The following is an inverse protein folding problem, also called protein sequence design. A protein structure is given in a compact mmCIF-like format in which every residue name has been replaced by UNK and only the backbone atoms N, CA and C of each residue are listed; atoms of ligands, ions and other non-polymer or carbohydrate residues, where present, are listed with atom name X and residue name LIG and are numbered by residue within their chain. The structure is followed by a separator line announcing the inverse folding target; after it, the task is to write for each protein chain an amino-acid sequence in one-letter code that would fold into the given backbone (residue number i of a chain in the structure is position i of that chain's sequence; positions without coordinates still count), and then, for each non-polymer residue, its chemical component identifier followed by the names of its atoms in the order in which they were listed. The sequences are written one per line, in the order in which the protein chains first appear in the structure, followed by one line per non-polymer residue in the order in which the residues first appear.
data_IF_926845158155
#
_entry.id   IF_926845158155
#
_cell.length_a   1.000
_cell.length_b   1.000
_cell.length_c   1.000
_cell.angle_alpha   90.00
_cell.angle_beta   90.00
_cell.angle_gamma   90.00
#
_symmetry.space_group_name_H-M   'P 1'
#
loop_
_entity.id
_entity.type
_entity.pdbx_description
1 polymer ?
#
# COMPACT_ATOMS: atom_id res chain seq x y z
N UNK A 1 25.47 4.56 27.66
CA UNK A 1 25.61 3.43 26.77
C UNK A 1 24.54 2.21 27.03
N UNK A 2 24.00 2.32 28.02
CA UNK A 2 22.61 1.31 28.34
C UNK A 2 21.14 1.75 27.36
N UNK A 3 21.39 2.85 26.85
CA UNK A 3 19.84 3.31 26.54
C UNK A 3 19.97 2.89 24.99
N UNK A 4 21.22 3.21 24.07
CA UNK A 4 20.96 2.84 22.83
C UNK A 4 21.08 1.79 21.95
N UNK A 5 21.48 0.96 23.05
CA UNK A 5 20.88 -1.03 23.06
C UNK A 5 19.60 -1.33 23.15
N UNK A 6 18.79 -0.97 23.24
CA UNK A 6 17.23 -0.81 23.68
C UNK A 6 16.66 -0.39 22.45
N UNK A 7 16.92 0.75 21.84
CA UNK A 7 16.16 1.10 20.61
C UNK A 7 16.51 0.68 19.37
N UNK A 8 17.90 -0.28 19.14
CA UNK A 8 18.42 -0.86 17.90
C UNK A 8 17.02 -2.58 18.19
N UNK A 9 17.04 -2.93 19.38
CA UNK A 9 16.75 -3.80 19.46
C UNK A 9 14.94 -4.06 20.01
N UNK A 10 13.96 -3.39 19.28
CA UNK A 10 13.27 -3.14 19.34
C UNK A 10 12.71 -2.75 17.91
N UNK A 11 13.73 -1.60 17.00
CA UNK A 11 13.47 -1.48 15.80
C UNK A 11 13.55 -2.83 14.90
N UNK A 12 14.36 -3.94 15.66
CA UNK A 12 15.19 -5.18 14.60
C UNK A 12 13.63 -6.11 14.85
N UNK A 13 13.21 -6.56 16.12
CA UNK A 13 12.07 -7.54 16.11
C UNK A 13 10.24 -6.75 15.81
N UNK A 14 10.93 -5.64 15.39
CA UNK A 14 9.21 -4.85 15.11
C UNK A 14 9.10 -4.44 13.25
N UNK A 15 10.34 -4.67 12.53
CA UNK A 15 10.54 -4.85 11.35
C UNK A 15 9.96 -6.08 10.76
N UNK A 16 9.63 -7.21 11.41
CA UNK A 16 9.51 -8.57 11.27
C UNK A 16 7.90 -9.03 10.30
N UNK A 17 6.78 -7.70 10.33
CA UNK A 17 5.62 -8.48 9.60
C UNK A 17 4.99 -7.04 8.86
N UNK A 18 5.55 -6.05 8.87
CA UNK A 18 4.99 -5.46 7.45
C UNK A 18 5.15 -6.00 5.93
N UNK A 19 4.04 -6.39 5.45
CA UNK A 19 3.88 -6.81 3.81
C UNK A 19 3.68 -5.46 3.79
N UNK A 20 4.27 -5.09 2.67
CA UNK A 20 4.08 -3.94 1.45
C UNK A 20 3.74 -5.19 0.22
N UNK A 21 2.44 -4.09 -0.08
CA UNK A 21 1.67 -5.21 -1.56
C UNK A 21 0.98 -4.01 -2.54
N UNK A 22 1.18 -3.49 -3.46
CA UNK A 22 1.19 -2.79 -4.33
C UNK A 22 0.17 -3.58 -5.22
N UNK A 23 -0.96 -2.78 -6.17
CA UNK A 23 -1.92 -3.54 -6.81
C UNK A 23 -1.56 -2.34 -8.07
N UNK A 24 -0.88 -3.30 -9.10
CA UNK A 24 -1.33 -2.22 -10.22
C UNK A 24 -2.90 -1.98 -11.20
N UNK A 25 -3.22 -1.00 -11.86
CA UNK A 25 -4.21 -0.62 -12.70
C UNK A 25 -3.55 -1.17 -14.50
N UNK A 26 -3.19 -1.69 -14.51
CA UNK A 26 -3.36 -2.56 -15.74
C UNK A 26 -3.60 -3.85 -15.32
N UNK A 27 -4.45 -4.82 -15.75
CA UNK A 27 -4.07 -6.04 -15.80
C UNK A 27 -2.95 -7.31 -16.11
N UNK A 28 -2.10 -6.90 -15.83
CA UNK A 28 -1.09 -7.33 -16.23
C UNK A 28 -0.41 -9.14 -15.77
N UNK A 29 0.01 -10.00 -16.48
CA UNK A 29 0.37 -11.27 -16.03
C UNK A 29 1.55 -11.01 -14.69
N UNK A 30 1.77 -11.96 -13.93
CA UNK A 30 1.91 -11.83 -12.88
C UNK A 30 3.92 -11.77 -13.41
N UNK A 31 4.56 -12.45 -14.69
CA UNK A 31 5.53 -12.44 -15.01
C UNK A 31 6.07 -11.11 -15.54
N UNK A 32 5.12 -9.71 -16.29
CA UNK A 32 5.48 -8.81 -16.00
C UNK A 32 5.62 -8.30 -14.98
N UNK A 33 4.45 -8.41 -14.39
CA UNK A 33 5.36 -7.68 -12.87
C UNK A 33 6.17 -7.80 -12.19
N UNK A 34 6.29 -9.44 -12.26
CA UNK A 34 8.04 -9.82 -11.62
C UNK A 34 9.16 -8.95 -12.47
N UNK A 35 9.20 -8.85 -13.66
CA UNK A 35 10.06 -7.47 -14.65
C UNK A 35 9.86 -7.05 -13.95
N UNK A 36 8.91 -5.52 -14.39
CA UNK A 36 9.09 -4.12 -13.42
C UNK A 36 9.42 -4.39 -12.10
N UNK A 37 9.00 -5.03 -11.62
CA UNK A 37 9.41 -5.07 -9.71
C UNK A 37 10.88 -5.20 -9.84
N UNK A 38 11.55 -6.11 -10.78
CA UNK A 38 13.45 -5.79 -10.98
C UNK A 38 13.78 -4.43 -11.24
N UNK A 39 13.17 -4.27 -12.48
CA UNK A 39 13.44 -2.56 -13.42
C UNK A 39 13.29 -1.52 -12.42
N UNK A 40 12.64 -1.57 -11.18
CA UNK A 40 11.97 -0.91 -10.85
C UNK A 40 12.97 -1.43 -9.64
N UNK A 41 13.63 -1.73 -9.28
CA UNK A 41 14.34 -2.49 -7.97
C UNK A 41 13.32 -2.14 -6.63
N UNK A 42 11.95 -2.66 -6.62
CA UNK A 42 10.88 -2.61 -5.94
C UNK A 42 11.50 -3.67 -4.78
N UNK A 43 11.43 -3.63 -3.41
CA UNK A 43 12.13 -5.13 -2.33
C UNK A 43 10.44 -5.16 -1.70
N UNK A 44 9.53 -5.39 -2.51
CA UNK A 44 8.08 -6.10 -2.59
C UNK A 44 7.35 -6.46 -3.60
N UNK A 45 6.52 -7.38 -3.49
CA UNK A 45 5.77 -7.94 -3.89
C UNK A 45 4.80 -6.86 -5.07
N UNK A 46 4.68 -7.19 -6.82
CA UNK A 46 3.31 -6.65 -6.69
C UNK A 46 2.29 -7.61 -7.07
N UNK A 47 1.13 -7.30 -6.58
CA UNK A 47 -0.52 -8.09 -6.79
C UNK A 47 -0.88 -7.77 -8.72
N UNK A 48 -1.18 -9.01 -8.85
CA UNK A 48 -1.56 -9.00 -10.21
C UNK A 48 -3.53 -9.30 -9.87
N UNK A 49 -4.37 -7.96 -10.59
CA UNK A 49 -5.60 -8.29 -10.00
C UNK A 49 -6.36 -8.15 -11.68
N UNK A 50 -6.21 -8.95 -12.01
CA UNK A 50 -6.56 -9.37 -13.58
C UNK A 50 -8.15 -8.62 -13.17
N UNK A 51 -8.99 -9.86 -12.49
CA UNK A 51 -10.23 -9.38 -12.42
C UNK A 51 -10.72 -8.51 -11.67
N UNK A 52 -10.01 -7.25 -11.61
CA UNK A 52 -10.43 -6.01 -10.74
C UNK A 52 -11.27 -6.44 -9.46
N UNK A 53 -11.14 -7.56 -8.91
CA UNK A 53 -12.18 -8.15 -7.58
C UNK A 53 -11.50 -7.64 -6.57
N UNK A 54 -10.29 -7.57 -6.23
CA UNK A 54 -9.64 -7.12 -4.75
C UNK A 54 -9.86 -5.30 -5.37
N UNK A 55 -9.02 -4.54 -6.02
CA UNK A 55 -9.39 -3.31 -6.23
C UNK A 55 -11.04 -2.96 -5.89
N UNK A 56 -11.97 -3.79 -6.35
CA UNK A 56 -13.66 -3.20 -6.18
C UNK A 56 -13.66 -3.54 -4.88
N UNK A 57 -13.19 -4.63 -3.66
CA UNK A 57 -13.60 -4.84 -2.62
C UNK A 57 -13.16 -3.52 -1.78
N UNK A 58 -12.46 -3.07 -2.15
CA UNK A 58 -11.16 -2.51 -1.59
C UNK A 58 -11.82 -0.40 -1.84
N UNK A 59 -12.31 -0.57 -2.53
CA UNK A 59 -13.37 0.61 -3.68
C UNK A 59 -12.35 1.50 -4.61
N UNK A 60 -11.21 0.71 -4.80
CA UNK A 60 -10.05 1.51 -5.56
C UNK A 60 -10.61 1.15 -7.05
N UNK A 61 -11.72 0.60 -7.15
CA UNK A 61 -12.25 0.43 -8.97
C UNK A 61 -13.76 0.99 -8.40
N UNK A 62 -13.76 2.16 -9.62
CA UNK A 62 -15.09 2.77 -8.93
C UNK A 62 -15.92 3.72 -10.09
N UNK A 63 -16.83 3.99 -9.91
CA UNK A 63 -17.40 4.78 -10.69
C UNK A 63 -17.50 6.38 -10.81
N UNK A 64 -16.26 6.75 -11.64
CA UNK A 64 -15.84 8.41 -11.70
C UNK A 64 -16.59 9.30 -12.75
N UNK A 65 -17.46 9.91 -12.62
CA UNK A 65 -17.92 10.89 -13.14
C UNK A 65 -17.28 12.39 -14.00
N UNK A 66 -16.86 12.53 -15.01
CA UNK A 66 -15.97 13.71 -16.14
C UNK A 66 -16.52 13.82 -17.29
N UNK A 67 -16.95 15.23 -17.09
CA UNK A 67 -17.70 15.60 -18.35
C UNK A 67 -18.30 15.59 -18.75
N UNK A 68 -19.68 14.95 -17.63
CA UNK A 68 -20.92 14.60 -18.32
C UNK A 68 -21.04 13.03 -18.88
N UNK A 69 -19.81 12.02 -18.74
CA UNK A 69 -19.85 10.66 -19.04
C UNK A 69 -19.43 10.23 -17.30
N UNK A 70 -19.62 8.64 -17.61
CA UNK A 70 -19.30 7.98 -16.20
C UNK A 70 -18.65 6.97 -17.23
N UNK A 71 -17.29 6.57 -16.07
CA UNK A 71 -16.63 5.18 -16.37
C UNK A 71 -15.93 4.76 -15.24
N UNK A 72 -16.03 3.56 -15.33
CA UNK A 72 -15.33 2.53 -14.48
C UNK A 72 -13.46 3.03 -14.62
N UNK A 73 -13.26 3.34 -13.44
CA UNK A 73 -11.40 3.06 -13.72
C UNK A 73 -11.15 2.99 -12.18
N UNK A 74 -9.32 2.78 -12.24
CA UNK A 74 -8.60 2.71 -11.18
C UNK A 74 -8.51 3.82 -9.92
N UNK A 75 -8.51 4.56 -9.00
CA UNK A 75 -8.41 5.76 -7.99
C UNK A 75 -7.24 5.14 -7.30
N UNK A 76 -6.28 5.92 -7.34
CA UNK A 76 -4.97 5.26 -6.09
C UNK A 76 -5.41 5.53 -4.57
N UNK A 77 -5.30 4.16 -3.72
CA UNK A 77 -5.44 4.62 -2.94
C UNK A 77 -4.48 3.93 -1.83
N UNK A 78 -4.25 4.26 -0.69
CA UNK A 78 -3.09 3.46 0.00
C UNK A 78 -4.21 3.17 1.17
N UNK A 79 -3.62 1.69 1.99
CA UNK A 79 -4.06 1.37 3.21
C UNK A 79 -2.82 0.63 4.37
N UNK A 80 -3.46 1.19 5.46
CA UNK A 80 -2.83 0.57 6.48
C UNK A 80 -3.47 -0.84 6.77
N UNK A 81 -3.50 -1.97 7.19
CA UNK A 81 -4.14 -3.02 7.61
C UNK A 81 -3.17 -3.98 8.60
N UNK A 82 -4.44 -3.91 9.94
CA UNK A 82 -3.61 -4.63 11.15
C UNK A 82 -3.83 -6.25 10.63
N UNK A 83 -3.15 -6.91 11.96
CA UNK A 83 -3.12 -7.94 11.47
C UNK A 83 -3.87 -8.92 11.65
N UNK A 84 -5.21 -8.35 12.21
CA UNK A 84 -6.48 -8.80 12.40
C UNK A 84 -7.33 -8.61 10.67
N UNK A 85 -7.14 -8.28 10.03
CA UNK A 85 -7.38 -7.55 8.60
C UNK A 85 -8.34 -6.56 8.85
N UNK A 86 -8.31 -5.14 9.71
CA UNK A 86 -8.80 -4.31 9.43
C UNK A 86 -7.83 -2.96 9.09
N UNK A 87 -8.92 -2.18 8.35
CA UNK A 87 -7.98 -0.95 7.58
C UNK A 87 -8.33 -0.03 8.61
N UNK A 88 -6.74 0.20 9.15
CA UNK A 88 -6.91 0.92 10.41
C UNK A 88 -6.25 2.74 9.67
N UNK A 89 -6.02 2.80 8.68
CA UNK A 89 -5.70 4.19 7.84
C UNK A 89 -6.42 3.77 6.27
N UNK A 90 -6.28 4.66 5.50
CA UNK A 90 -6.60 4.72 4.28
C UNK A 90 -6.27 6.36 3.53
N UNK A 91 -6.15 6.31 2.08
CA UNK A 91 -5.65 7.34 1.66
C UNK A 91 -6.38 6.93 -0.01
N UNK A 92 -7.07 7.87 -0.20
CA UNK A 92 -8.14 8.02 -1.51
C UNK A 92 -7.37 9.21 -2.61
N UNK A 93 -7.38 9.00 -3.91
CA UNK A 93 -6.83 10.10 -4.86
C UNK A 93 -5.26 10.83 -4.36
N UNK A 94 -4.41 9.58 -3.77
CA UNK A 94 -2.91 9.79 -3.68
C UNK A 94 -2.30 11.06 -4.69
N UNK A 95 -1.71 11.91 -4.30
CA UNK A 95 -0.85 12.69 -4.43
C UNK A 95 0.56 12.31 -4.37
N UNK A 96 1.42 11.60 -5.43
CA UNK A 96 2.50 11.13 -5.05
C UNK A 96 3.66 12.36 -4.12
N UNK A 97 3.49 13.56 -4.03
CA UNK A 97 4.39 14.62 -3.30
C UNK A 97 3.95 14.30 -2.12
N UNK A 98 5.08 13.94 -0.89
CA UNK A 98 4.38 14.00 0.04
C UNK A 98 3.97 12.77 0.46
N UNK A 99 3.43 12.01 -0.24
CA UNK A 99 2.71 10.81 0.10
C UNK A 99 3.30 9.66 1.23
N UNK A 100 4.51 9.22 0.97
CA UNK A 100 5.52 8.35 1.83
C UNK A 100 5.30 8.48 2.83
N UNK A 101 5.76 10.32 3.22
CA UNK A 101 6.31 10.79 4.66
C UNK A 101 4.66 10.61 5.52
N UNK A 102 3.14 10.76 4.81
CA UNK A 102 2.07 10.70 5.35
C UNK A 102 1.90 9.73 6.03
N UNK A 103 2.37 8.76 4.97
CA UNK A 103 1.68 7.13 5.16
C UNK A 103 2.61 6.40 6.38
N UNK A 104 4.22 6.95 6.40
CA UNK A 104 4.71 6.17 7.19
C UNK A 104 4.84 7.18 8.63
N UNK A 105 4.82 8.49 8.69
CA UNK A 105 3.69 8.96 10.06
C UNK A 105 2.90 8.63 10.40
N UNK A 106 1.38 7.84 9.72
CA UNK A 106 0.44 7.45 10.27
C UNK A 106 0.91 5.91 10.83
N UNK A 107 2.02 5.15 9.66
CA UNK A 107 1.85 3.77 10.62
C UNK A 107 2.57 3.67 11.63
N UNK A 108 3.32 4.68 12.01
CA UNK A 108 4.16 4.90 13.22
C UNK A 108 3.52 5.00 14.44
N UNK A 109 2.41 6.20 14.01
CA UNK A 109 1.43 6.14 15.22
C UNK A 109 0.19 5.10 15.85
N UNK A 110 0.24 4.00 14.43
CA UNK A 110 -0.55 2.74 14.49
C UNK A 110 0.43 2.36 15.62
N UNK A 111 1.49 1.64 15.62
CA UNK A 111 2.52 1.00 15.82
C UNK A 111 2.36 1.17 17.36
N UNK A 112 2.14 2.53 17.68
CA UNK A 112 2.54 3.13 19.40
C UNK A 112 1.12 3.27 19.91
N UNK A 113 0.48 2.70 19.13
CA UNK A 113 -1.12 2.75 19.84
C UNK A 113 -1.65 1.49 19.95
N UNK A 114 -1.10 0.30 19.51
CA UNK A 114 -0.99 -1.14 20.07
C UNK A 114 -0.34 -1.05 21.27
#
# INVERSE_FOLDING_TARGET
MQAESKKKENDSKQKSRVKHIQTNRKQLETETLAEMRAESGLPFPLLSDRSSSVASKYGSFCEVKRGGSQYQTHVRCTFIIDPSGKIVAMWDNCRVKGHVERVHKTFLKVIEQE
#
